data_IF_230709323661
#
_entry.id   IF_230709323661
#
_cell.length_a   1.000
_cell.length_b   1.000
_cell.length_c   1.000
_cell.angle_alpha   90.00
_cell.angle_beta   90.00
_cell.angle_gamma   90.00
#
_symmetry.space_group_name_H-M   'P 1'
#
loop_
_entity.id
_entity.type
_entity.pdbx_description
1 polymer ?
#
# COMPACT_ATOMS: atom_id res chain seq x y z
N UNK A 1 -4.95 -13.79 2.99
CA UNK A 1 -4.57 -12.84 1.94
C UNK A 1 -3.26 -12.35 2.54
N UNK A 2 -2.27 -12.38 1.54
CA UNK A 2 -0.46 -12.12 1.85
C UNK A 2 -0.76 -10.84 1.03
N UNK A 3 0.87 -10.39 1.52
CA UNK A 3 0.58 -9.24 0.80
C UNK A 3 1.08 -8.62 -0.53
N UNK A 4 1.57 -10.03 -1.30
CA UNK A 4 2.01 -9.88 -3.01
C UNK A 4 0.55 -10.21 -3.51
N UNK A 5 0.02 -11.19 -3.04
CA UNK A 5 -1.69 -11.45 -3.70
C UNK A 5 -2.53 -10.17 -3.45
N UNK A 6 -2.23 -9.47 -2.39
CA UNK A 6 -3.50 -8.05 -2.48
C UNK A 6 -3.00 -6.95 -3.07
N UNK A 7 -1.26 -6.95 -3.51
CA UNK A 7 -0.72 -5.66 -4.08
C UNK A 7 -1.16 -6.02 -5.90
N UNK A 8 -0.96 -7.28 -6.10
CA UNK A 8 -1.45 -7.80 -7.78
C UNK A 8 -3.06 -7.19 -7.56
N UNK A 9 -3.78 -7.44 -6.58
CA UNK A 9 -5.37 -7.51 -6.83
C UNK A 9 -5.49 -5.76 -7.34
N UNK A 10 -4.85 -5.04 -6.45
CA UNK A 10 -5.03 -3.68 -6.02
C UNK A 10 -4.55 -3.07 -7.35
N UNK A 11 -3.44 -3.75 -8.23
CA UNK A 11 -2.63 -2.74 -9.30
C UNK A 11 -3.75 -3.43 -10.60
N UNK A 12 -4.05 -4.44 -10.71
CA UNK A 12 -4.92 -5.18 -11.87
C UNK A 12 -6.33 -4.60 -11.92
N UNK A 13 -7.43 -3.91 -10.57
CA UNK A 13 -8.31 -4.30 -10.53
C UNK A 13 -8.56 -2.51 -10.68
N UNK A 14 -7.64 -2.07 -9.90
CA UNK A 14 -7.69 -0.42 -9.75
C UNK A 14 -7.18 0.74 -10.60
N UNK A 15 -6.85 0.60 -11.34
CA UNK A 15 -6.31 1.44 -12.32
C UNK A 15 -4.59 2.14 -11.51
N UNK A 16 -3.95 1.79 -10.60
CA UNK A 16 -3.10 2.09 -9.60
C UNK A 16 -1.92 1.95 -10.26
N UNK A 17 -0.76 2.75 -8.78
CA UNK A 17 0.51 2.28 -9.56
C UNK A 17 0.82 2.66 -8.29
N UNK A 18 2.06 1.84 -7.31
CA UNK A 18 2.48 1.95 -5.75
C UNK A 18 3.53 2.72 -5.95
N UNK A 19 4.27 3.47 -4.53
CA UNK A 19 5.20 3.91 -4.40
C UNK A 19 5.54 3.40 -2.97
N UNK A 20 7.17 3.96 -2.36
CA UNK A 20 7.62 3.91 -1.57
C UNK A 20 8.00 5.08 -0.78
N UNK A 21 7.29 5.79 -0.12
CA UNK A 21 8.33 7.57 -0.12
C UNK A 21 8.74 6.95 0.98
N UNK A 22 8.06 6.38 2.15
CA UNK A 22 9.19 6.19 3.49
C UNK A 22 10.67 5.65 3.10
N UNK A 23 11.88 6.86 2.74
CA UNK A 23 13.06 6.18 3.26
C UNK A 23 13.21 4.75 4.33
N UNK A 24 13.12 5.51 5.25
CA UNK A 24 13.07 5.03 6.56
C UNK A 24 12.29 3.28 7.36
N UNK A 25 11.31 3.21 5.92
CA UNK A 25 10.87 2.39 6.21
C UNK A 25 10.64 1.71 4.68
N UNK A 26 11.05 1.26 3.79
CA UNK A 26 11.10 1.11 2.41
C UNK A 26 9.77 -0.40 2.27
N UNK A 27 9.82 -0.98 2.82
CA UNK A 27 9.00 -2.03 2.80
C UNK A 27 7.16 -1.33 3.48
N UNK A 28 7.26 -0.18 3.32
CA UNK A 28 6.00 0.51 3.06
C UNK A 28 5.18 1.20 2.06
N UNK A 29 4.37 0.86 1.47
CA UNK A 29 3.86 1.13 0.03
C UNK A 29 2.57 1.81 0.26
N UNK A 30 2.67 2.21 -1.06
CA UNK A 30 1.15 4.08 -0.86
C UNK A 30 0.58 3.16 -2.35
N UNK A 31 -0.48 2.80 -2.61
CA UNK A 31 -1.24 3.01 -3.68
C UNK A 31 -1.91 4.13 -3.94
N UNK A 32 -1.91 4.78 -5.52
CA UNK A 32 -1.84 6.09 -6.01
C UNK A 32 -3.26 5.66 -6.88
N UNK A 33 -4.04 6.54 -7.23
CA UNK A 33 -4.37 6.40 -8.57
C UNK A 33 -3.41 6.65 -9.58
N UNK A 34 -3.90 6.09 -10.66
CA UNK A 34 -2.71 6.31 -12.24
C UNK A 34 -3.86 7.52 -13.10
N UNK A 35 -4.80 7.80 -12.44
CA UNK A 35 -5.48 8.94 -13.02
C UNK A 35 -5.24 10.09 -12.52
N UNK A 36 -5.72 10.26 -10.66
CA UNK A 36 -5.81 11.46 -10.28
C UNK A 36 -4.60 11.53 -9.70
N UNK A 37 -3.94 11.05 -9.72
CA UNK A 37 -2.75 10.80 -8.47
C UNK A 37 -2.96 10.41 -7.12
N UNK A 38 -4.34 10.48 -6.42
CA UNK A 38 -4.56 10.60 -5.33
C UNK A 38 -4.01 9.30 -4.26
N UNK A 39 -3.61 8.98 -3.33
CA UNK A 39 -3.34 7.92 -2.54
C UNK A 39 -4.81 7.14 -2.14
N UNK A 40 -4.76 6.17 -2.21
CA UNK A 40 -6.23 5.51 -1.54
C UNK A 40 -6.09 4.35 -0.95
N UNK A 41 -4.82 3.39 -0.95
CA UNK A 41 -4.58 2.47 0.23
C UNK A 41 -2.54 2.57 0.91
N UNK A 42 -3.09 1.74 1.83
CA UNK A 42 -1.53 2.06 2.43
C UNK A 42 -1.45 0.75 3.24
N UNK A 43 -0.32 0.13 2.89
CA UNK A 43 0.05 -0.91 3.70
C UNK A 43 1.78 -1.21 3.95
N UNK A 44 1.57 -1.60 5.21
CA UNK A 44 2.45 -0.90 6.41
C UNK A 44 2.98 -2.66 7.27
N UNK A 45 4.25 -2.61 8.29
CA UNK A 45 4.44 -3.60 8.83
C UNK A 45 4.23 -2.51 10.27
N UNK A 46 3.43 -3.08 11.18
CA UNK A 46 3.19 -2.14 12.57
C UNK A 46 2.98 -3.12 13.20
N UNK A 47 3.85 -2.92 14.45
CA UNK A 47 3.58 -3.67 15.64
C UNK A 47 2.25 -3.95 15.94
N UNK A 48 1.59 -4.92 16.58
CA UNK A 48 0.50 -5.18 16.84
C UNK A 48 -0.01 -3.97 18.15
N UNK A 49 0.37 -3.72 19.11
CA UNK A 49 0.63 -2.50 19.98
C UNK A 49 -0.26 -0.87 19.28
N UNK A 50 -0.15 -1.11 18.24
CA UNK A 50 -0.24 0.38 17.86
C UNK A 50 -2.10 0.02 16.95
N UNK A 51 -2.09 -1.13 17.15
CA UNK A 51 -3.35 -1.46 16.02
C UNK A 51 -4.43 -1.32 17.88
N UNK A 52 -5.35 -0.69 17.96
CA UNK A 52 -6.09 -0.38 19.25
C UNK A 52 -7.03 -1.46 18.87
N UNK A 53 -6.90 -2.93 18.69
CA UNK A 53 -7.44 -4.55 18.90
C UNK A 53 -7.53 -5.12 19.99
#
# INVERSE_FOLDING_TARGET
MDRDTLRQYILENYAAVNDFPWISNPTYEVFRSAVSKKWFALVMEIPRSRLAL
#
